data_IF_348603881096
#
_entry.id   IF_348603881096
#
_cell.length_a   1.000
_cell.length_b   1.000
_cell.length_c   1.000
_cell.angle_alpha   90.00
_cell.angle_beta   90.00
_cell.angle_gamma   90.00
#
_symmetry.space_group_name_H-M   'P 1'
#
loop_
_entity.id
_entity.type
_entity.pdbx_description
1 polymer ?
#
# COMPACT_ATOMS: atom_id res chain seq x y z
N UNK A 1 -17.60 2.10 -1.91
CA UNK A 1 -17.50 0.74 -1.34
C UNK A 1 -16.41 0.70 -1.25
N UNK A 2 -15.37 0.31 -0.48
CA UNK A 2 -14.05 -0.44 -0.76
C UNK A 2 -13.97 -2.05 0.16
N UNK A 3 -15.27 -2.56 0.00
CA UNK A 3 -14.69 -4.05 0.20
C UNK A 3 -15.44 -4.75 -0.72
N UNK A 4 -14.62 -5.03 -1.05
CA UNK A 4 -14.26 -5.94 -2.34
C UNK A 4 -15.20 -7.66 -1.97
N UNK A 5 -14.28 -7.54 -1.04
CA UNK A 5 -14.29 -9.39 -0.82
C UNK A 5 -14.43 -9.02 0.67
N UNK A 6 -16.11 -10.00 0.86
CA UNK A 6 -16.44 -10.38 2.16
C UNK A 6 -15.92 -11.79 2.97
N UNK A 7 -16.24 -11.62 3.98
CA UNK A 7 -14.94 -12.71 4.70
C UNK A 7 -16.68 -12.89 5.66
N UNK A 8 -16.61 -14.16 5.80
CA UNK A 8 -17.36 -14.49 7.02
C UNK A 8 -16.97 -14.37 8.39
N UNK A 9 -17.54 -14.38 9.47
CA UNK A 9 -17.41 -14.48 11.01
C UNK A 9 -16.34 -15.54 11.74
N UNK A 10 -17.07 -16.54 11.13
CA UNK A 10 -16.00 -18.12 11.33
C UNK A 10 -14.64 -18.41 10.15
N UNK A 11 -14.51 -18.00 8.80
CA UNK A 11 -13.52 -17.83 8.37
C UNK A 11 -12.73 -16.77 9.25
N UNK A 12 -12.95 -15.34 9.29
CA UNK A 12 -12.32 -14.45 9.98
C UNK A 12 -11.13 -14.89 11.94
N UNK A 13 -12.07 -15.25 12.24
CA UNK A 13 -12.33 -15.91 13.61
C UNK A 13 -11.23 -17.26 13.85
N UNK A 14 -11.52 -17.94 12.67
CA UNK A 14 -10.51 -19.19 12.36
C UNK A 14 -8.88 -18.68 11.89
N UNK A 15 -8.86 -17.64 10.96
CA UNK A 15 -7.52 -17.38 10.82
C UNK A 15 -7.39 -16.18 11.40
N UNK A 16 -8.20 -15.23 12.82
CA UNK A 16 -7.45 -14.94 13.58
C UNK A 16 -7.02 -15.05 14.76
N UNK A 17 -7.31 -17.15 14.88
CA UNK A 17 -6.87 -17.92 15.67
C UNK A 17 -5.49 -18.10 15.45
N UNK A 18 -5.33 -18.77 14.46
CA UNK A 18 -3.93 -19.04 13.64
C UNK A 18 -2.97 -18.10 14.15
N UNK A 19 -2.76 -16.73 14.40
CA UNK A 19 -1.96 -15.82 14.67
C UNK A 19 -1.85 -15.76 16.07
N UNK A 20 -2.31 -16.37 17.25
CA UNK A 20 -2.37 -16.31 18.94
C UNK A 20 -2.66 -15.14 19.39
N UNK A 21 -3.76 -13.94 18.69
CA UNK A 21 -3.50 -13.12 18.79
C UNK A 21 -5.23 -13.28 20.07
N UNK A 22 -5.78 -14.25 20.59
CA UNK A 22 -6.82 -14.49 21.05
C UNK A 22 -7.99 -14.39 20.71
N UNK A 23 -9.21 -14.30 20.78
CA UNK A 23 -10.38 -14.47 20.29
C UNK A 23 -10.71 -13.08 19.59
N UNK A 24 -11.57 -13.38 18.42
CA UNK A 24 -11.77 -12.03 17.38
C UNK A 24 -13.14 -11.52 18.18
N UNK A 25 -13.01 -10.13 18.70
CA UNK A 25 -14.08 -9.78 19.46
C UNK A 25 -15.12 -8.91 18.70
N UNK A 26 -14.64 -8.07 17.63
CA UNK A 26 -15.56 -7.30 16.22
C UNK A 26 -14.62 -6.98 15.16
N UNK A 27 -15.45 -6.35 13.78
CA UNK A 27 -14.59 -6.47 12.76
C UNK A 27 -15.33 -5.54 12.17
N UNK A 28 -15.04 -4.50 11.00
CA UNK A 28 -15.59 -4.05 10.54
C UNK A 28 -14.94 -3.27 9.15
N UNK A 29 -15.59 -3.67 8.02
CA UNK A 29 -14.68 -2.94 6.56
C UNK A 29 -14.91 -1.28 6.87
N UNK A 30 -12.84 -1.43 5.96
CA UNK A 30 -13.33 0.07 5.95
C UNK A 30 -13.45 0.54 4.62
N UNK A 31 -14.15 1.47 4.01
CA UNK A 31 -14.51 2.04 3.42
C UNK A 31 -14.23 3.19 2.60
N UNK A 32 -13.20 3.40 3.32
CA UNK A 32 -12.00 4.41 2.40
C UNK A 32 -10.77 3.09 1.70
N UNK A 33 -10.30 3.65 0.58
CA UNK A 33 -9.28 2.89 -0.94
C UNK A 33 -9.92 2.22 -1.76
N UNK A 34 -9.15 2.21 -2.70
CA UNK A 34 -9.86 2.14 -4.08
C UNK A 34 -9.09 0.62 -4.74
N UNK A 35 -8.14 -0.17 -3.77
CA UNK A 35 -7.42 -0.82 -4.16
C UNK A 35 -7.31 -2.46 -3.53
N UNK A 36 -7.25 -2.59 -2.46
CA UNK A 36 -7.32 -3.68 -1.70
C UNK A 36 -8.57 -3.48 -0.50
N UNK A 37 -9.46 -4.78 0.03
CA UNK A 37 -10.37 -4.88 0.72
C UNK A 37 -9.35 -4.31 2.29
N UNK A 38 -9.93 -3.77 3.33
CA UNK A 38 -9.73 -3.19 4.37
C UNK A 38 -10.11 -3.85 5.42
N UNK A 39 -10.12 -4.49 6.94
CA UNK A 39 -10.68 -4.30 7.88
C UNK A 39 -10.12 -4.30 9.21
N UNK A 40 -10.89 -3.24 10.05
CA UNK A 40 -10.45 -3.09 11.10
C UNK A 40 -10.91 -4.22 11.81
N UNK A 41 -9.89 -4.86 12.76
CA UNK A 41 -9.98 -5.86 13.50
C UNK A 41 -9.97 -5.99 15.19
N UNK A 42 -10.60 -6.05 15.71
CA UNK A 42 -10.37 -6.04 17.42
C UNK A 42 -10.45 -7.70 17.83
N UNK A 43 -9.36 -7.53 18.57
CA UNK A 43 -8.99 -9.28 19.07
C UNK A 43 -8.60 -9.07 20.29
N UNK A 44 -8.20 -9.63 21.38
CA UNK A 44 -8.43 -9.62 22.96
C UNK A 44 -6.71 -9.17 23.04
N UNK A 45 -6.37 -8.92 22.03
CA UNK A 45 -4.61 -8.45 22.09
C UNK A 45 -4.50 -7.23 21.28
N UNK A 46 -6.06 -6.88 20.96
CA UNK A 46 -6.05 -5.12 20.51
C UNK A 46 -6.29 -5.29 19.28
N UNK A 47 -6.60 -4.08 18.84
CA UNK A 47 -6.60 -3.81 17.25
C UNK A 47 -5.58 -3.58 16.39
N UNK A 48 -5.95 -4.28 15.20
CA UNK A 48 -5.17 -5.21 13.94
C UNK A 48 -6.45 -4.15 12.58
N UNK A 49 -5.11 -4.43 11.98
CA UNK A 49 -5.59 -4.38 10.33
C UNK A 49 -5.76 -5.29 9.61
N UNK A 50 -6.52 -5.78 8.93
CA UNK A 50 -6.34 -7.11 7.80
C UNK A 50 -6.70 -6.07 6.28
N UNK A 51 -5.58 -6.75 5.57
CA UNK A 51 -5.83 -6.39 4.29
C UNK A 51 -5.80 -7.56 3.44
N UNK A 52 -7.18 -7.62 2.92
CA UNK A 52 -7.14 -8.60 1.27
C UNK A 52 -6.43 -8.08 0.30
N UNK A 53 -5.44 -8.40 -0.40
CA UNK A 53 -5.17 -7.86 -1.61
C UNK A 53 -5.57 -8.25 -2.95
N UNK A 54 -6.44 -7.45 -3.52
CA UNK A 54 -7.05 -7.63 -4.34
C UNK A 54 -6.56 -7.81 -6.31
N UNK A 55 -7.33 -7.71 -7.19
CA UNK A 55 -6.49 -7.86 -8.19
C UNK A 55 -5.38 -6.97 -8.87
N UNK A 56 -4.91 -5.94 -8.07
CA UNK A 56 -4.45 -4.99 -8.74
C UNK A 56 -2.47 -5.26 -8.83
N UNK A 57 -2.82 -5.80 -7.43
CA UNK A 57 -1.42 -5.91 -6.52
C UNK A 57 -0.59 -7.16 -7.02
N UNK A 58 0.54 -7.30 -7.80
CA UNK A 58 1.26 -8.55 -8.08
C UNK A 58 1.56 -9.26 -6.84
N UNK A 59 1.14 -10.79 -6.70
CA UNK A 59 1.09 -11.25 -5.52
C UNK A 59 2.94 -11.46 -5.28
N UNK A 60 3.95 -11.14 -6.63
CA UNK A 60 5.15 -11.44 -6.05
C UNK A 60 5.62 -10.03 -5.65
N UNK A 61 5.28 -9.52 -5.47
CA UNK A 61 5.13 -8.09 -4.84
C UNK A 61 4.95 -8.05 -3.56
N UNK A 62 4.16 -8.86 -3.10
CA UNK A 62 3.61 -8.26 -1.23
C UNK A 62 5.08 -8.92 -0.57
N UNK A 63 5.68 -9.84 -0.91
CA UNK A 63 7.39 -9.61 0.11
C UNK A 63 7.84 -8.30 0.03
N UNK A 64 7.85 -7.66 -1.07
CA UNK A 64 8.71 -6.58 -1.23
C UNK A 64 7.94 -5.50 -0.18
N UNK A 65 6.58 -5.45 0.11
CA UNK A 65 5.72 -4.18 0.14
C UNK A 65 5.61 -4.80 2.30
N UNK A 66 5.52 -6.20 2.48
CA UNK A 66 5.05 -6.57 4.00
C UNK A 66 7.11 -6.56 4.24
N UNK A 67 8.09 -6.91 4.08
CA UNK A 67 9.50 -7.01 4.27
C UNK A 67 9.47 -5.44 4.37
N UNK A 68 9.42 -4.37 3.56
CA UNK A 68 9.83 -3.35 3.97
C UNK A 68 9.43 -2.52 5.05
N UNK A 69 8.27 -2.58 5.23
CA UNK A 69 7.24 -2.30 6.67
C UNK A 69 7.98 -2.63 7.42
N UNK A 70 8.34 -4.56 7.80
CA UNK A 70 9.38 -4.82 9.00
C UNK A 70 10.85 -4.05 9.02
N UNK A 71 11.49 -3.72 7.58
CA UNK A 71 12.77 -3.27 7.81
C UNK A 71 12.63 -1.86 8.41
N UNK A 72 11.42 -0.61 8.04
CA UNK A 72 11.19 0.40 8.50
C UNK A 72 11.22 0.97 10.31
N UNK A 73 9.90 -0.40 10.47
CA UNK A 73 9.57 -0.43 11.86
C UNK A 73 10.79 -0.95 12.76
N UNK A 74 12.00 -1.83 12.36
CA UNK A 74 12.93 -1.95 13.55
C UNK A 74 13.78 -0.91 13.44
N UNK A 75 14.07 -0.08 12.21
CA UNK A 75 14.82 1.00 12.29
C UNK A 75 14.23 2.69 13.17
N UNK A 76 13.15 2.16 13.89
CA UNK A 76 12.04 3.04 14.48
C UNK A 76 11.00 4.15 13.69
N UNK A 77 11.07 3.74 12.17
CA UNK A 77 10.32 4.44 11.58
C UNK A 77 8.61 4.17 11.90
N UNK A 78 7.57 5.34 12.40
CA UNK A 78 6.12 4.83 12.74
C UNK A 78 5.66 4.11 11.71
N UNK A 79 5.56 2.77 11.24
CA UNK A 79 4.35 2.45 10.12
C UNK A 79 3.95 1.16 10.34
N UNK A 80 3.11 0.49 10.47
CA UNK A 80 2.06 -0.23 10.36
C UNK A 80 3.60 -1.37 9.91
N UNK A 81 3.26 -2.56 11.26
CA UNK A 81 3.79 -3.76 10.88
C UNK A 81 3.20 -4.99 10.60
N UNK A 82 3.91 -6.05 9.74
CA UNK A 82 2.87 -7.01 9.83
C UNK A 82 3.21 -7.77 10.80
N UNK A 83 2.35 -8.20 11.47
CA UNK A 83 1.79 -9.63 12.30
C UNK A 83 2.24 -11.19 12.16
N UNK A 84 3.32 -12.01 12.22
CA UNK A 84 3.35 -12.94 11.77
C UNK A 84 2.23 -14.02 12.87
N UNK A 85 1.92 -15.21 11.79
CA UNK A 85 1.32 -16.07 12.45
C UNK A 85 1.97 -16.88 13.42
N UNK A 86 1.50 -18.12 14.05
CA UNK A 86 2.42 -18.90 15.04
C UNK A 86 3.14 -19.95 14.17
N UNK A 87 3.36 -20.11 12.37
CA UNK A 87 4.28 -20.55 11.79
C UNK A 87 5.35 -19.48 11.01
N UNK A 88 4.85 -18.38 11.44
CA UNK A 88 5.97 -17.43 11.24
C UNK A 88 5.74 -16.30 10.03
N UNK A 89 4.75 -16.67 9.50
CA UNK A 89 4.07 -16.12 8.35
C UNK A 89 3.59 -15.12 8.33
N UNK A 90 3.98 -13.90 7.34
CA UNK A 90 2.91 -12.68 7.57
C UNK A 90 2.14 -12.91 6.27
N UNK A 91 2.10 -13.81 5.59
CA UNK A 91 0.84 -13.53 4.25
C UNK A 91 0.38 -14.81 3.76
N UNK A 92 -0.87 -14.64 4.28
CA UNK A 92 -1.85 -16.47 4.05
C UNK A 92 -2.85 -15.86 2.97
N UNK A 93 -3.88 -16.86 3.02
CA UNK A 93 -4.91 -16.78 2.54
C UNK A 93 -5.91 -16.75 3.04
N UNK A 94 -7.49 -15.72 2.89
CA UNK A 94 -8.28 -15.82 3.70
C UNK A 94 -9.39 -15.24 2.30
N UNK A 95 -10.32 -15.93 2.19
CA UNK A 95 -12.04 -15.96 1.66
C UNK A 95 -11.39 -15.63 -0.28
N UNK A 96 -10.31 -16.90 -0.40
CA UNK A 96 -9.69 -16.87 -1.77
C UNK A 96 -8.10 -15.36 -2.24
N UNK A 97 -8.00 -14.76 -1.42
CA UNK A 97 -7.12 -13.60 -1.44
C UNK A 97 -6.27 -13.58 -0.65
N UNK A 98 -4.86 -13.45 -1.10
CA UNK A 98 -3.43 -13.41 0.13
C UNK A 98 -4.33 -12.16 0.81
N UNK A 99 -3.90 -12.55 2.31
CA UNK A 99 -4.03 -12.07 3.34
C UNK A 99 -3.36 -11.20 4.33
N UNK A 100 -3.00 -10.16 4.83
CA UNK A 100 -1.68 -9.93 5.90
C UNK A 100 -2.57 -8.87 7.32
N UNK A 101 -2.10 -9.04 7.98
CA UNK A 101 -2.90 -8.91 9.53
C UNK A 101 -1.37 -7.44 9.73
N UNK A 102 -1.87 -6.78 9.71
CA UNK A 102 -0.97 -5.67 10.56
C UNK A 102 -1.10 -4.44 11.76
N UNK A 103 -0.18 -3.99 12.37
CA UNK A 103 -0.53 -3.52 13.65
C UNK A 103 -1.21 -2.17 13.29
N UNK A 104 -2.66 -1.85 14.50
CA UNK A 104 -2.62 -1.04 13.92
C UNK A 104 -2.28 0.80 14.80
N UNK A 105 -2.07 1.70 13.86
CA UNK A 105 -1.70 2.79 14.21
C UNK A 105 -2.63 3.65 14.83
N UNK A 106 -2.47 4.18 16.03
CA UNK A 106 -3.23 5.45 16.07
C UNK A 106 -3.08 6.60 15.78
N UNK A 107 -4.65 7.47 15.88
CA UNK A 107 -4.41 8.81 15.16
C UNK A 107 -5.48 9.01 14.87
N UNK A 108 -5.55 10.38 14.13
CA UNK A 108 -6.42 10.91 13.91
C UNK A 108 -6.46 11.75 12.48
N UNK A 109 -7.80 12.06 11.57
CA UNK A 109 -7.33 12.47 10.48
C UNK A 109 -7.55 14.19 10.74
N UNK A 110 -6.16 15.08 9.80
CA UNK A 110 -6.27 16.69 10.06
C UNK A 110 -6.89 16.82 8.36
N UNK A 111 -8.63 17.42 8.76
CA UNK A 111 -9.40 17.94 7.65
C UNK A 111 -8.66 19.11 7.10
N UNK A 112 -8.55 20.11 7.77
CA UNK A 112 -7.66 21.39 7.60
C UNK A 112 -6.49 20.88 8.20
N UNK A 113 -5.04 21.12 6.88
CA UNK A 113 -3.79 20.59 7.53
C UNK A 113 -3.07 22.50 7.92
N UNK A 114 -2.52 22.63 8.92
CA UNK A 114 -2.00 23.75 9.42
C UNK A 114 -0.38 23.73 8.63
N UNK A 115 1.17 24.64 8.58
CA UNK A 115 2.06 24.99 8.15
C UNK A 115 2.93 23.17 9.41
N UNK A 116 2.39 23.80 10.48
CA UNK A 116 3.13 22.69 11.31
C UNK A 116 3.10 21.02 11.12
N UNK A 117 1.56 20.53 10.56
CA UNK A 117 1.52 19.58 10.12
C UNK A 117 1.70 19.31 8.68
N UNK A 118 2.03 20.17 7.64
CA UNK A 118 2.95 19.98 6.39
C UNK A 118 4.62 19.22 6.99
N UNK A 119 5.12 20.62 7.88
CA UNK A 119 6.26 20.40 8.78
C UNK A 119 6.53 18.40 9.26
N UNK A 120 5.16 18.32 10.14
CA UNK A 120 5.48 17.04 10.21
C UNK A 120 5.35 15.87 9.00
N UNK A 121 4.58 16.23 8.66
CA UNK A 121 4.90 15.30 7.06
C UNK A 121 5.63 15.28 6.62
N UNK A 122 6.48 15.80 5.59
CA UNK A 122 7.84 16.05 5.33
C UNK A 122 9.22 15.34 6.49
N UNK A 123 8.83 15.71 7.63
CA UNK A 123 9.65 14.38 8.53
C UNK A 123 9.58 13.25 8.67
N UNK A 124 8.42 12.95 8.58
CA UNK A 124 7.86 11.30 8.30
C UNK A 124 8.81 10.74 7.06
N UNK A 125 8.35 11.57 6.02
CA UNK A 125 8.73 11.70 4.61
C UNK A 125 10.34 10.90 4.67
N UNK A 126 11.01 12.02 5.38
CA UNK A 126 12.38 11.74 4.96
C UNK A 126 13.17 10.95 5.90
N UNK A 127 12.46 10.22 7.17
CA UNK A 127 12.84 9.64 7.63
C UNK A 127 12.32 8.13 7.52
N UNK A 128 11.32 8.02 6.44
CA UNK A 128 11.07 6.70 5.81
C UNK A 128 12.30 6.60 4.50
N UNK A 129 12.09 7.71 4.30
CA UNK A 129 13.57 7.43 2.50
C UNK A 129 14.89 6.92 3.50
N UNK A 130 15.19 7.93 4.54
CA UNK A 130 16.90 6.92 5.21
C UNK A 130 16.15 6.05 5.66
N UNK A 131 15.41 5.75 6.46
CA UNK A 131 15.08 4.72 7.25
C UNK A 131 14.92 3.11 5.95
N UNK A 132 14.70 3.23 4.67
CA UNK A 132 14.52 2.49 4.12
C UNK A 132 16.33 2.08 2.95
N UNK A 133 17.28 2.97 3.31
CA UNK A 133 18.25 2.82 2.35
C UNK A 133 18.86 1.86 2.85
N UNK A 134 19.65 0.80 1.91
CA UNK A 134 19.90 -0.74 2.06
C UNK A 134 18.65 -1.43 2.32
N UNK A 135 17.72 -1.30 1.99
CA UNK A 135 16.79 -3.01 2.21
C UNK A 135 17.24 -3.50 0.86
N UNK A 136 17.42 -5.02 0.91
CA UNK A 136 17.57 -5.55 0.04
C UNK A 136 17.27 -5.69 -1.08
N UNK A 137 15.43 -5.91 -1.18
CA UNK A 137 14.65 -6.42 -1.85
C UNK A 137 14.45 -5.17 -2.86
N UNK A 138 13.98 -5.54 -4.20
CA UNK A 138 13.89 -4.59 -5.43
C UNK A 138 12.83 -4.39 -5.80
N UNK A 139 12.17 -3.72 -6.26
CA UNK A 139 10.58 -3.50 -7.40
C UNK A 139 10.98 -2.92 -8.08
N UNK A 140 10.43 -2.71 -9.64
CA UNK A 140 10.41 -1.66 -10.39
C UNK A 140 9.11 -0.83 -10.31
N UNK A 141 8.94 0.44 -10.46
CA UNK A 141 8.17 1.41 -10.17
C UNK A 141 7.38 1.02 -11.55
N UNK A 142 6.18 0.56 -11.53
CA UNK A 142 4.95 0.50 -13.08
C UNK A 142 4.52 1.86 -13.43
N UNK A 143 4.77 2.56 -12.63
CA UNK A 143 4.35 4.12 -12.73
C UNK A 143 5.46 4.84 -13.05
N UNK A 144 6.59 4.54 -13.06
CA UNK A 144 7.47 5.35 -13.38
C UNK A 144 7.45 6.07 -15.04
N UNK A 145 8.84 6.68 -15.61
CA UNK A 145 8.81 7.07 -16.77
C UNK A 145 9.05 5.96 -17.65
N UNK A 146 9.44 4.50 -17.66
CA UNK A 146 9.47 3.26 -18.33
C UNK A 146 7.80 2.62 -18.55
N UNK A 147 6.84 3.34 -17.79
CA UNK A 147 5.27 2.90 -17.61
C UNK A 147 4.59 3.55 -18.30
N UNK A 148 4.58 5.30 -18.34
CA UNK A 148 3.27 5.36 -18.98
C UNK A 148 3.08 5.86 -19.72
N UNK A 149 4.58 5.45 -20.93
CA UNK A 149 3.79 5.42 -22.21
C UNK A 149 2.95 3.83 -22.51
N UNK A 150 3.35 2.92 -22.39
CA UNK A 150 2.78 1.99 -22.12
C UNK A 150 1.14 1.76 -22.12
N UNK A 151 0.96 2.67 -20.78
CA UNK A 151 -0.23 2.66 -19.74
C UNK A 151 -1.00 3.56 -20.62
N UNK A 152 -0.43 4.95 -21.37
CA UNK A 152 -1.34 5.58 -22.12
C UNK A 152 -2.00 5.05 -22.93
N UNK A 153 -1.02 4.44 -24.12
CA UNK A 153 -1.30 3.54 -25.29
C UNK A 153 -2.39 2.71 -25.24
N UNK A 154 -2.48 1.67 -24.20
CA UNK A 154 -4.22 1.08 -24.40
C UNK A 154 -5.22 2.37 -23.72
N UNK A 155 -5.17 3.31 -23.69
CA UNK A 155 -6.23 4.24 -23.36
C UNK A 155 -6.11 5.39 -24.79
N UNK A 156 -5.25 5.29 -25.36
CA UNK A 156 -5.38 6.70 -25.81
C UNK A 156 -6.45 7.12 -26.93
N UNK A 157 -6.79 5.75 -27.55
CA UNK A 157 -8.53 5.77 -28.36
C UNK A 157 -9.35 6.90 -27.59
N UNK A 158 -8.73 6.78 -26.16
CA UNK A 158 -10.24 7.01 -25.52
C UNK A 158 -10.23 8.23 -25.16
N UNK A 159 -8.80 8.85 -25.20
CA UNK A 159 -8.43 10.14 -25.27
C UNK A 159 -9.50 11.48 -25.58
N UNK A 160 -9.84 11.23 -26.62
CA UNK A 160 -10.86 12.47 -26.91
C UNK A 160 -12.28 12.01 -26.72
N UNK A 161 -12.72 10.85 -26.34
CA UNK A 161 -14.01 11.10 -25.45
C UNK A 161 -14.14 12.09 -23.99
N UNK A 162 -13.23 12.31 -23.56
CA UNK A 162 -12.68 13.30 -22.35
C UNK A 162 -12.54 14.53 -23.26
N UNK A 163 -11.47 14.73 -24.02
CA UNK A 163 -11.55 16.01 -24.34
C UNK A 163 -10.39 16.08 -25.97
N UNK A 164 -10.64 16.80 -26.79
CA UNK A 164 -10.44 16.78 -28.26
C UNK A 164 -8.70 16.45 -27.92
N UNK A 165 -8.26 17.62 -27.46
CA UNK A 165 -6.89 18.25 -27.12
C UNK A 165 -5.95 17.19 -26.09
N UNK A 166 -6.70 16.19 -25.72
CA UNK A 166 -6.19 15.26 -24.28
C UNK A 166 -4.70 14.71 -24.79
N UNK A 167 -5.50 14.01 -26.18
CA UNK A 167 -4.30 12.52 -26.77
C UNK A 167 -3.02 13.62 -27.29
N UNK A 168 -3.34 14.56 -27.74
CA UNK A 168 -2.23 15.79 -28.31
C UNK A 168 -1.07 16.36 -27.14
N UNK A 169 -1.94 16.96 -26.44
CA UNK A 169 -1.18 17.27 -25.05
C UNK A 169 -0.27 15.72 -24.12
N UNK A 170 -0.71 14.54 -23.88
CA UNK A 170 -0.39 13.83 -22.92
C UNK A 170 0.82 13.52 -24.15
N UNK A 171 0.81 13.36 -25.29
CA UNK A 171 1.86 12.70 -26.30
C UNK A 171 3.26 13.85 -26.48
N UNK A 172 3.08 15.46 -26.21
CA UNK A 172 4.06 15.92 -26.09
C UNK A 172 4.60 16.39 -24.62
N UNK A 173 3.20 15.68 -23.86
CA UNK A 173 4.16 15.45 -22.27
C UNK A 173 5.16 14.65 -22.05
N UNK A 174 4.46 13.55 -22.58
CA UNK A 174 5.25 12.27 -22.75
C UNK A 174 7.44 12.86 -23.63
N UNK A 175 6.72 12.65 -24.52
CA UNK A 175 7.96 13.02 -25.37
C UNK A 175 8.98 13.97 -24.73
N UNK A 176 8.55 15.31 -24.08
CA UNK A 176 9.39 15.96 -23.31
C UNK A 176 9.85 15.44 -22.05
N UNK A 177 9.38 14.54 -21.18
CA UNK A 177 9.59 14.26 -19.93
C UNK A 177 10.61 13.15 -20.27
N UNK A 178 10.28 11.86 -21.82
CA UNK A 178 11.39 11.40 -21.80
C UNK A 178 12.57 11.75 -22.66
N UNK A 179 12.42 13.03 -22.86
CA UNK A 179 13.55 13.96 -23.73
C UNK A 179 14.53 14.26 -22.08
N UNK A 180 13.81 14.84 -21.41
CA UNK A 180 14.65 15.56 -20.51
C UNK A 180 14.17 15.11 -19.13
N UNK A 181 14.22 13.85 -18.56
CA UNK A 181 14.17 12.93 -17.23
C UNK A 181 15.39 13.11 -16.82
N UNK A 182 15.43 13.44 -15.58
CA UNK A 182 16.72 13.84 -14.79
C UNK A 182 17.57 12.69 -15.04
N UNK A 183 18.52 12.44 -15.05
CA UNK A 183 19.71 11.12 -14.34
C UNK A 183 20.32 11.33 -13.64
N UNK A 184 21.39 10.04 -13.02
CA UNK A 184 22.23 10.06 -12.07
C UNK A 184 21.66 10.59 -10.48
N UNK A 185 20.36 10.90 -10.34
CA UNK A 185 19.92 11.13 -9.05
C UNK A 185 20.17 9.40 -8.31
N UNK A 186 20.15 9.65 -7.23
CA UNK A 186 20.10 8.28 -6.11
C UNK A 186 18.73 8.06 -6.17
N UNK A 187 19.09 6.40 -6.46
CA UNK A 187 17.56 5.66 -6.49
C UNK A 187 17.40 5.28 -5.41
N UNK A 188 15.73 4.51 -4.66
CA UNK A 188 15.70 4.47 -3.16
C UNK A 188 14.41 4.26 -2.94
N UNK A 189 14.10 3.16 -1.37
CA UNK A 189 12.40 3.28 -1.51
C UNK A 189 11.76 4.80 -1.09
N UNK A 190 11.39 5.06 -1.92
CA UNK A 190 10.77 6.14 -1.46
C UNK A 190 8.75 6.03 -1.67
N UNK A 191 7.91 6.92 -0.70
CA UNK A 191 6.83 6.68 -0.39
C UNK A 191 5.42 6.46 -2.19
#
# INVERSE_FOLDING_TARGET
MAVYTEVSDDELAAFIASYGLGQLLSFKGIAEGVENTNYIVHTERGPFILTLYEKRVALTDLPFFLGLMEYLAARGVSCPTPVRDLNGDNLKQLAGRPAALVTFLEGFWVRRPAPIHCAAAGRAMAQLHLGGEGFALKRANALGLKGWRPLYEKFAAKAAEISPDLGPLIEQELATLEASWPTGLKDGVIH
#
